data_IF_885098748955
#
_entry.id   IF_885098748955
#
_cell.length_a   1.000
_cell.length_b   1.000
_cell.length_c   1.000
_cell.angle_alpha   90.00
_cell.angle_beta   90.00
_cell.angle_gamma   90.00
#
_symmetry.space_group_name_H-M   'P 1'
#
loop_
_entity.id
_entity.type
_entity.pdbx_description
1 polymer ?
#
# COMPACT_ATOMS: atom_id res chain seq x y z
N UNK A 1 -2.10 10.41 -2.74
CA UNK A 1 -1.43 9.69 -1.75
C UNK A 1 -2.26 9.04 -0.52
N UNK A 2 -1.76 7.45 -1.19
CA UNK A 2 -2.43 6.57 -0.16
C UNK A 2 -2.16 6.65 1.05
N UNK A 3 -3.03 6.75 1.90
CA UNK A 3 -2.91 6.69 3.95
C UNK A 3 -3.55 5.63 4.29
N UNK A 4 -3.11 4.81 5.39
CA UNK A 4 -3.97 3.72 5.51
C UNK A 4 -4.10 3.49 7.08
N UNK A 5 -4.09 3.19 7.89
CA UNK A 5 -4.16 2.33 9.17
C UNK A 5 -3.37 0.71 9.06
N UNK A 6 -3.24 0.67 10.58
CA UNK A 6 -2.73 -0.62 10.59
C UNK A 6 -2.88 -1.79 9.80
N UNK A 7 -4.30 -1.85 10.06
CA UNK A 7 -5.27 -3.04 10.10
C UNK A 7 -5.41 -2.87 8.49
N UNK A 8 -4.48 -1.99 7.79
CA UNK A 8 -5.04 -2.05 6.01
C UNK A 8 -6.21 -0.96 6.23
N UNK A 9 -7.18 -0.63 6.48
CA UNK A 9 -8.54 0.55 6.56
C UNK A 9 -7.51 1.76 5.95
N UNK A 10 -8.46 3.12 5.20
CA UNK A 10 -8.00 4.34 5.47
C UNK A 10 -8.23 4.33 6.81
N UNK A 11 -7.03 5.74 6.96
CA UNK A 11 -7.26 6.69 8.05
C UNK A 11 -8.28 7.50 8.06
N UNK A 12 -8.29 8.38 9.02
CA UNK A 12 -9.71 8.59 9.57
C UNK A 12 -9.42 10.00 8.83
N UNK A 13 -8.61 10.54 8.43
CA UNK A 13 -8.00 11.94 7.59
C UNK A 13 -7.96 11.67 5.45
N UNK A 14 -8.47 9.94 5.40
CA UNK A 14 -8.13 10.31 4.21
C UNK A 14 -7.20 9.81 3.67
N UNK A 15 -7.14 9.83 1.82
CA UNK A 15 -6.08 10.04 1.17
C UNK A 15 -6.09 11.18 0.81
N UNK A 16 -5.09 12.27 0.08
CA UNK A 16 -4.48 13.44 0.14
C UNK A 16 -4.31 13.62 -1.87
N UNK A 17 -4.76 14.12 -2.20
CA UNK A 17 -4.43 15.15 -3.75
C UNK A 17 -2.83 15.08 -3.65
N UNK A 18 -2.47 15.17 -4.54
CA UNK A 18 -0.82 14.94 -4.60
C UNK A 18 -0.73 16.80 -4.52
N UNK A 19 -1.84 17.90 -5.54
CA UNK A 19 -1.66 18.93 -5.37
C UNK A 19 -1.80 19.51 -3.66
N UNK A 20 -2.23 18.99 -2.85
CA UNK A 20 -2.54 18.78 -1.76
C UNK A 20 -1.38 18.54 -0.82
N UNK A 21 -0.32 17.97 -0.67
CA UNK A 21 1.01 17.65 -0.04
C UNK A 21 1.69 18.49 -0.60
N UNK A 22 2.02 19.12 -1.57
CA UNK A 22 2.92 19.87 -2.01
C UNK A 22 3.43 20.88 -0.39
N UNK A 23 4.81 21.16 -0.14
CA UNK A 23 4.67 22.13 1.10
C UNK A 23 4.08 22.36 2.37
N UNK A 24 3.10 21.01 2.74
CA UNK A 24 2.24 21.45 4.09
C UNK A 24 2.95 20.18 5.02
N UNK A 25 3.65 20.86 5.61
CA UNK A 25 4.35 19.78 6.55
C UNK A 25 3.54 19.59 7.69
N UNK A 26 2.65 20.66 8.08
CA UNK A 26 1.88 20.17 8.98
C UNK A 26 0.47 18.78 9.10
N UNK A 27 0.39 18.38 8.03
CA UNK A 27 -0.65 17.19 7.62
C UNK A 27 0.61 16.28 8.54
N UNK A 28 1.82 16.03 8.54
CA UNK A 28 2.55 14.88 9.17
C UNK A 28 2.01 15.04 10.90
N UNK A 29 2.57 16.51 11.48
CA UNK A 29 1.58 16.76 12.90
C UNK A 29 0.67 16.32 13.36
N UNK A 30 -0.31 16.59 12.21
CA UNK A 30 -2.22 17.16 12.66
C UNK A 30 -2.81 16.32 12.40
N UNK A 31 -1.98 15.12 11.22
CA UNK A 31 -3.08 13.85 10.58
C UNK A 31 -2.22 12.71 10.63
N UNK A 32 -1.79 12.35 12.15
CA UNK A 32 -1.69 10.87 12.06
C UNK A 32 -0.07 10.44 12.17
N UNK A 33 0.73 11.47 11.98
CA UNK A 33 2.27 11.37 11.19
C UNK A 33 2.75 10.45 10.29
N UNK A 34 3.72 9.70 10.11
CA UNK A 34 4.61 9.34 8.93
C UNK A 34 4.20 8.04 8.60
N UNK A 35 3.18 6.83 9.60
CA UNK A 35 3.79 6.12 9.28
C UNK A 35 2.41 5.44 8.16
N UNK A 36 0.95 6.31 8.47
CA UNK A 36 -0.12 6.03 7.80
C UNK A 36 0.44 6.39 6.04
N UNK A 37 1.04 7.22 5.39
CA UNK A 37 2.54 8.27 4.63
C UNK A 37 3.21 6.38 4.05
N UNK A 38 3.86 6.00 4.77
CA UNK A 38 4.80 4.65 5.08
C UNK A 38 4.13 3.32 4.25
N UNK A 39 2.86 3.19 4.59
CA UNK A 39 2.38 2.28 4.93
C UNK A 39 1.28 2.32 3.64
N UNK A 40 0.53 3.41 3.07
CA UNK A 40 0.11 3.92 2.00
C UNK A 40 1.60 3.33 0.88
N UNK A 41 2.56 4.34 1.35
CA UNK A 41 3.52 3.58 -0.34
C UNK A 41 3.98 2.67 -0.62
N UNK A 42 4.23 1.68 0.58
CA UNK A 42 4.35 0.27 0.16
C UNK A 42 3.35 -0.23 -0.50
N UNK A 43 2.04 0.07 -0.51
CA UNK A 43 0.76 -0.99 -0.58
C UNK A 43 1.06 -0.43 -2.29
N UNK A 44 0.92 0.99 -2.81
CA UNK A 44 0.26 1.48 -4.02
C UNK A 44 1.29 1.19 -4.88
N UNK A 45 0.19 0.60 -5.86
CA UNK A 45 0.80 0.59 -7.41
C UNK A 45 1.36 2.18 -7.41
N UNK A 46 2.43 1.93 -8.81
CA UNK A 46 2.94 3.42 -8.88
C UNK A 46 2.38 3.37 -10.25
N UNK A 47 2.35 4.81 -10.87
CA UNK A 47 1.57 5.31 -11.53
C UNK A 47 2.92 4.47 -13.22
N UNK A 48 2.11 4.23 -13.99
CA UNK A 48 2.28 3.36 -15.31
C UNK A 48 3.93 4.39 -15.83
N UNK A 49 4.95 3.81 -16.11
CA UNK A 49 5.98 5.23 -16.66
C UNK A 49 5.65 5.19 -18.56
N UNK A 50 5.16 6.44 -18.16
CA UNK A 50 5.11 6.82 -19.86
C UNK A 50 5.61 8.08 -19.68
N UNK A 51 5.32 8.55 -21.26
CA UNK A 51 5.02 10.13 -21.24
C UNK A 51 4.47 11.25 -20.99
N UNK A 52 3.21 10.83 -20.59
CA UNK A 52 2.24 11.33 -19.87
C UNK A 52 2.51 11.70 -18.38
N UNK A 53 2.20 12.52 -17.77
CA UNK A 53 2.21 12.97 -16.22
C UNK A 53 1.44 13.28 -15.83
N UNK A 54 0.07 13.02 -14.44
CA UNK A 54 -0.98 13.32 -14.04
C UNK A 54 -0.83 14.57 -13.74
N UNK A 55 -2.56 15.39 -14.24
CA UNK A 55 -3.18 16.92 -13.90
C UNK A 55 -2.21 17.29 -12.99
N UNK A 56 -2.20 16.79 -11.61
CA UNK A 56 -1.49 17.86 -10.22
C UNK A 56 -0.07 18.21 -10.85
N UNK A 57 0.49 17.30 -11.83
CA UNK A 57 2.02 17.94 -11.47
C UNK A 57 2.01 18.98 -13.05
N UNK A 58 0.91 18.74 -14.19
CA UNK A 58 1.03 19.24 -15.38
C UNK A 58 0.41 20.64 -14.88
N UNK A 59 -0.52 21.12 -14.40
CA UNK A 59 -1.29 22.09 -14.54
C UNK A 59 -1.28 22.90 -12.83
N UNK A 60 -1.18 22.51 -11.69
CA UNK A 60 -1.13 22.58 -10.58
C UNK A 60 0.04 22.77 -9.61
N UNK A 61 1.03 22.98 -10.18
CA UNK A 61 2.46 22.17 -9.78
C UNK A 61 2.98 23.93 -8.77
N UNK A 62 2.59 24.02 -7.62
CA UNK A 62 3.01 25.29 -6.74
C UNK A 62 2.10 26.58 -6.72
N UNK A 63 0.62 26.25 -7.49
CA UNK A 63 -0.23 26.77 -7.24
C UNK A 63 -1.73 26.60 -6.92
N UNK A 64 -1.87 27.78 -6.14
CA UNK A 64 -3.68 27.04 -5.65
C UNK A 64 -4.52 26.93 -7.12
N UNK A 65 -6.01 26.21 -6.99
CA UNK A 65 -6.86 25.65 -8.07
C UNK A 65 -7.33 27.51 -8.52
N UNK A 66 -7.04 27.72 -9.76
CA UNK A 66 -7.47 28.49 -10.42
C UNK A 66 -6.65 29.81 -10.29
N UNK A 67 -5.35 30.04 -10.03
CA UNK A 67 -4.22 31.18 -9.88
C UNK A 67 -3.27 31.00 -11.03
N UNK A 68 -3.35 29.70 -11.92
CA UNK A 68 -2.51 29.57 -12.71
C UNK A 68 -1.44 28.55 -12.08
N UNK A 69 -1.22 27.30 -12.30
CA UNK A 69 0.23 26.41 -11.74
C UNK A 69 0.86 26.22 -12.86
N UNK A 70 2.12 25.46 -12.36
CA UNK A 70 3.49 25.13 -13.25
C UNK A 70 3.23 23.93 -13.96
N UNK A 71 3.71 24.18 -14.95
CA UNK A 71 3.34 22.43 -15.88
C UNK A 71 4.73 22.05 -15.35
N UNK A 72 5.10 20.74 -14.84
CA UNK A 72 6.17 20.39 -14.39
C UNK A 72 7.04 19.55 -15.81
N UNK A 73 6.37 19.10 -16.30
CA UNK A 73 7.12 18.67 -17.52
C UNK A 73 7.61 19.48 -18.79
N UNK A 74 6.23 20.26 -19.05
CA UNK A 74 6.93 21.94 -19.58
C UNK A 74 8.39 22.37 -19.17
N UNK A 75 8.25 22.70 -17.85
CA UNK A 75 9.50 22.81 -17.19
C UNK A 75 10.91 22.17 -17.29
N UNK A 76 10.70 21.00 -17.59
CA UNK A 76 11.51 19.89 -17.95
C UNK A 76 11.63 19.79 -18.96
N UNK A 77 11.35 20.15 -20.14
CA UNK A 77 11.78 20.08 -21.45
C UNK A 77 12.44 21.70 -21.85
N UNK A 78 11.63 22.77 -21.20
CA UNK A 78 12.12 24.36 -20.98
C UNK A 78 14.04 23.98 -20.77
N UNK A 79 13.90 23.24 -19.24
CA UNK A 79 15.27 23.34 -18.82
C UNK A 79 16.19 22.47 -19.85
N UNK A 80 15.74 21.78 -20.25
CA UNK A 80 16.43 20.36 -21.41
C UNK A 80 16.88 21.35 -22.02
N UNK A 81 16.29 21.93 -22.95
CA UNK A 81 16.32 23.07 -24.48
C UNK A 81 17.66 23.79 -23.54
N UNK A 82 17.31 24.98 -22.20
CA UNK A 82 17.85 26.01 -21.93
C UNK A 82 19.21 25.73 -21.42
N UNK A 83 20.03 23.97 -20.81
CA UNK A 83 20.81 23.56 -20.68
C UNK A 83 21.59 22.94 -21.65
N UNK A 84 21.25 23.20 -23.13
CA UNK A 84 21.80 22.58 -24.26
C UNK A 84 21.81 21.14 -24.05
N UNK A 85 20.94 20.32 -23.18
CA UNK A 85 20.87 18.96 -23.80
C UNK A 85 20.26 18.87 -25.36
N UNK A 86 21.50 17.58 -25.97
CA UNK A 86 20.83 17.33 -27.22
C UNK A 86 19.43 16.78 -27.36
N UNK A 87 19.21 16.41 -28.69
CA UNK A 87 17.83 15.57 -29.01
C UNK A 87 18.09 14.06 -28.64
N UNK A 88 16.65 13.34 -28.60
CA UNK A 88 16.80 12.32 -28.32
C UNK A 88 17.88 11.01 -29.07
N UNK A 89 17.70 11.67 -30.59
CA UNK A 89 18.28 10.35 -31.13
C UNK A 89 19.59 10.66 -31.09
N UNK A 90 20.63 11.70 -31.06
CA UNK A 90 21.63 11.89 -30.53
C UNK A 90 22.12 11.49 -29.19
N UNK A 91 21.28 11.84 -28.33
CA UNK A 91 21.66 10.96 -26.66
C UNK A 91 21.55 9.66 -27.23
N UNK A 92 20.50 9.25 -27.75
CA UNK A 92 20.67 7.61 -27.71
C UNK A 92 21.96 6.87 -28.72
N UNK A 93 22.32 7.51 -29.80
CA UNK A 93 23.54 7.32 -30.10
C UNK A 93 25.06 7.34 -29.52
N UNK A 94 25.16 8.03 -28.66
CA UNK A 94 26.21 8.60 -27.68
C UNK A 94 25.89 7.51 -26.59
N UNK A 95 24.84 6.91 -25.80
CA UNK A 95 25.03 5.63 -25.37
C UNK A 95 25.27 4.56 -26.26
N UNK A 96 25.69 4.28 -27.56
CA UNK A 96 25.94 3.60 -28.24
C UNK A 96 24.93 2.73 -28.97
N UNK A 97 23.20 3.42 -28.42
CA UNK A 97 22.48 2.70 -29.12
C UNK A 97 21.85 3.12 -30.70
N UNK A 98 21.15 2.22 -31.39
CA UNK A 98 20.81 2.74 -32.83
C UNK A 98 19.71 3.39 -32.32
N UNK A 99 19.93 4.70 -33.38
CA UNK A 99 19.06 6.30 -33.35
C UNK A 99 17.87 5.24 -34.16
N UNK A 100 16.93 5.81 -33.75
CA UNK A 100 15.33 5.57 -34.28
C UNK A 100 15.01 6.32 -35.56
N UNK A 101 14.57 5.40 -36.91
CA UNK A 101 14.07 6.15 -37.74
C UNK A 101 13.09 6.80 -38.13
N UNK A 102 12.24 6.02 -37.02
CA UNK A 102 10.53 6.63 -37.17
C UNK A 102 9.55 6.43 -35.85
N UNK A 103 8.90 6.58 -35.79
CA UNK A 103 7.85 6.75 -33.85
C UNK A 103 7.57 5.00 -34.35
N UNK A 104 7.35 4.27 -35.18
CA UNK A 104 6.96 2.58 -35.13
C UNK A 104 8.43 2.41 -34.38
N UNK A 105 9.06 2.75 -34.43
CA UNK A 105 10.73 1.93 -34.01
C UNK A 105 11.06 2.97 -32.70
N UNK A 106 10.41 3.72 -31.95
CA UNK A 106 10.03 4.70 -30.65
C UNK A 106 9.55 3.48 -29.82
N UNK A 107 8.16 3.16 -30.10
CA UNK A 107 7.14 2.69 -29.41
C UNK A 107 6.03 2.24 -30.45
N UNK A 108 5.56 1.01 -29.94
CA UNK A 108 4.56 0.09 -30.45
C UNK A 108 3.20 0.77 -30.14
N UNK A 109 3.26 1.85 -28.88
CA UNK A 109 1.85 2.81 -29.61
C UNK A 109 1.25 3.53 -30.52
N UNK A 110 0.40 2.55 -31.34
CA UNK A 110 -0.08 4.01 -32.47
C UNK A 110 -0.97 4.71 -31.77
N UNK A 111 -1.20 5.14 -30.63
CA UNK A 111 -1.58 6.18 -30.20
C UNK A 111 -1.24 7.32 -29.70
N UNK A 112 0.35 7.18 -28.78
CA UNK A 112 1.39 7.64 -28.80
C UNK A 112 1.90 8.42 -30.13
N UNK A 113 2.09 7.30 -30.68
CA UNK A 113 3.01 7.82 -32.42
C UNK A 113 1.94 9.07 -33.11
N UNK A 114 1.15 8.68 -33.10
CA UNK A 114 0.09 9.93 -33.55
C UNK A 114 0.22 11.03 -33.37
N UNK A 115 -0.13 10.83 -31.91
CA UNK A 115 0.31 12.45 -30.90
C UNK A 115 1.62 12.83 -30.78
N UNK A 116 3.01 11.75 -30.95
CA UNK A 116 3.85 12.66 -31.52
C UNK A 116 4.31 13.18 -32.70
N UNK A 117 3.64 12.57 -33.93
CA UNK A 117 3.59 13.21 -35.28
C UNK A 117 2.78 14.68 -34.84
N UNK A 118 1.54 14.77 -34.37
CA UNK A 118 1.36 16.78 -34.10
C UNK A 118 2.24 17.06 -33.69
N UNK A 119 3.21 16.99 -32.79
CA UNK A 119 4.22 17.82 -32.20
C UNK A 119 5.66 17.85 -32.43
N UNK A 120 6.20 17.17 -33.11
CA UNK A 120 7.30 16.69 -33.69
C UNK A 120 7.49 16.46 -35.25
N UNK A 121 7.74 17.16 -36.08
CA UNK A 121 8.02 16.63 -37.75
C UNK A 121 9.15 15.78 -38.04
N UNK A 122 9.92 15.48 -37.11
CA UNK A 122 11.12 14.87 -37.57
C UNK A 122 11.29 14.05 -36.21
N UNK A 123 12.21 12.96 -36.28
CA UNK A 123 12.20 12.11 -34.92
C UNK A 123 13.36 12.56 -34.17
N UNK A 124 14.17 12.75 -35.26
CA UNK A 124 15.35 14.21 -34.36
C UNK A 124 15.47 15.12 -34.20
N UNK A 125 13.82 15.58 -33.60
CA UNK A 125 13.62 16.67 -33.15
C UNK A 125 12.91 16.60 -31.44
N UNK A 126 12.50 15.20 -31.17
CA UNK A 126 12.12 14.89 -30.48
C UNK A 126 13.28 14.98 -29.00
N UNK A 127 12.66 15.73 -27.64
CA UNK A 127 13.16 16.03 -26.85
C UNK A 127 13.74 15.01 -25.99
N UNK A 128 14.45 14.81 -25.34
CA UNK A 128 15.04 13.29 -24.57
C UNK A 128 14.18 13.19 -23.68
N UNK A 129 13.78 13.35 -23.20
CA UNK A 129 12.84 13.32 -21.98
C UNK A 129 11.45 12.63 -22.99
N UNK A 130 10.58 12.99 -23.84
CA UNK A 130 9.85 12.36 -24.00
C UNK A 130 9.69 11.21 -25.34
N UNK A 131 11.45 11.37 -25.81
CA UNK A 131 11.97 10.22 -26.67
C UNK A 131 11.92 8.87 -25.71
N UNK A 132 12.76 9.16 -24.42
CA UNK A 132 13.29 8.20 -24.17
C UNK A 132 11.64 7.56 -22.85
N UNK A 133 10.65 8.45 -22.62
CA UNK A 133 9.74 7.93 -21.74
C UNK A 133 8.67 7.14 -22.69
N UNK A 134 8.99 7.10 -23.67
CA UNK A 134 8.15 7.13 -25.00
C UNK A 134 8.35 5.15 -25.40
N UNK A 135 9.59 5.26 -25.03
CA UNK A 135 10.44 3.95 -25.69
C UNK A 135 9.32 2.52 -24.77
N UNK A 136 9.37 1.67 -25.25
CA UNK A 136 8.28 0.30 -24.97
C UNK A 136 9.00 -0.22 -24.06
N UNK A 137 8.94 -0.76 -22.77
CA UNK A 137 9.37 -1.41 -21.70
C UNK A 137 9.86 -2.69 -21.91
N UNK A 138 11.37 -2.72 -21.59
CA UNK A 138 11.80 -4.00 -21.52
C UNK A 138 11.75 -5.42 -20.49
N UNK A 139 11.63 -6.27 -21.03
CA UNK A 139 11.08 -7.69 -19.78
C UNK A 139 11.60 -7.52 -18.35
N UNK A 140 10.12 -7.41 -17.78
CA UNK A 140 11.15 -7.50 -16.36
C UNK A 140 11.91 -6.19 -15.73
N UNK A 141 11.25 -5.01 -16.81
CA UNK A 141 11.04 -3.34 -16.54
C UNK A 141 10.64 -2.56 -16.19
N UNK A 142 10.60 -1.28 -15.76
CA UNK A 142 9.40 -0.09 -16.47
C UNK A 142 10.19 0.41 -17.22
N UNK A 143 10.91 0.94 -18.03
CA UNK A 143 11.92 1.29 -18.54
C UNK A 143 12.24 0.56 -20.33
N UNK A 144 12.23 1.29 -20.94
CA UNK A 144 12.73 1.23 -22.34
C UNK A 144 14.32 1.24 -22.62
N UNK A 145 15.04 0.21 -23.36
CA UNK A 145 16.62 0.19 -23.54
C UNK A 145 17.03 1.75 -23.39
N UNK A 146 16.71 2.65 -23.80
CA UNK A 146 17.36 4.28 -23.84
C UNK A 146 17.88 4.67 -22.02
N UNK A 147 16.60 4.21 -21.48
CA UNK A 147 16.57 4.75 -19.98
C UNK A 147 17.52 3.63 -19.31
N UNK A 148 17.70 2.33 -19.27
CA UNK A 148 18.25 1.25 -18.73
C UNK A 148 20.05 1.50 -19.08
N UNK A 149 19.90 1.90 -20.35
CA UNK A 149 21.52 1.96 -20.90
C UNK A 149 21.66 3.23 -19.95
N UNK A 150 21.21 4.22 -19.94
CA UNK A 150 21.36 5.36 -19.39
C UNK A 150 21.82 5.36 -17.53
N UNK A 151 20.86 4.70 -16.98
CA UNK A 151 20.65 4.77 -15.59
C UNK A 151 21.95 3.12 -15.21
N UNK A 152 22.25 2.17 -16.29
CA UNK A 152 23.35 1.40 -15.83
C UNK A 152 24.66 2.56 -16.00
N UNK A 153 24.71 3.09 -17.29
CA UNK A 153 25.75 3.89 -16.91
C UNK A 153 26.15 4.65 -15.83
N UNK A 154 25.35 5.60 -15.72
CA UNK A 154 25.42 6.49 -14.74
C UNK A 154 25.52 6.12 -12.95
N UNK A 155 24.56 5.08 -13.02
CA UNK A 155 24.80 4.49 -11.11
C UNK A 155 26.02 3.57 -11.60
N UNK A 156 26.52 3.18 -12.43
CA UNK A 156 27.60 2.12 -12.90
C UNK A 156 29.14 3.04 -12.49
N UNK A 157 28.77 4.54 -13.41
CA UNK A 157 29.97 5.30 -12.49
C UNK A 157 29.79 5.72 -11.04
N UNK A 158 28.81 6.08 -10.58
CA UNK A 158 28.03 6.43 -9.23
C UNK A 158 28.97 5.15 -8.51
N UNK A 159 28.60 3.98 -8.61
CA UNK A 159 29.37 2.67 -7.91
C UNK A 159 30.84 2.52 -7.77
N UNK A 160 31.46 2.72 -9.22
CA UNK A 160 33.24 2.51 -9.63
C UNK A 160 33.56 3.94 -9.24
N UNK A 161 33.07 4.93 -9.46
CA UNK A 161 34.02 6.38 -9.11
C UNK A 161 34.20 6.49 -7.46
N UNK A 162 32.91 6.14 -6.39
CA UNK A 162 32.85 6.43 -5.18
C UNK A 162 33.91 5.36 -4.30
N UNK A 163 34.61 6.36 -4.01
CA UNK A 163 36.33 5.82 -3.28
C UNK A 163 35.44 5.24 -1.89
N UNK A 164 34.27 5.27 -0.93
CA UNK A 164 33.20 4.80 0.22
C UNK A 164 32.41 4.03 -0.38
N UNK A 165 31.82 3.80 -1.40
CA UNK A 165 31.15 2.69 -1.79
C UNK A 165 31.39 1.61 -0.84
N UNK A 166 30.45 1.02 -0.31
CA UNK A 166 30.64 -0.18 0.40
C UNK A 166 30.90 -1.00 0.73
N UNK A 167 30.90 -1.91 -0.48
CA UNK A 167 31.91 -3.22 -0.89
C UNK A 167 33.16 -2.55 -1.00
N UNK A 168 33.56 -1.78 -1.09
CA UNK A 168 35.22 -0.93 -1.15
C UNK A 168 35.76 -0.63 -0.04
N UNK A 169 34.90 -0.27 0.92
CA UNK A 169 35.61 0.88 1.92
C UNK A 169 36.21 -0.06 2.78
N UNK A 170 37.30 -0.19 3.36
CA UNK A 170 38.33 -0.95 4.33
C UNK A 170 37.87 -0.86 5.99
N UNK A 171 36.90 0.22 6.00
CA UNK A 171 36.18 0.07 7.54
C UNK A 171 35.19 -0.69 7.94
N UNK A 172 34.84 -1.25 6.74
CA UNK A 172 33.62 -3.15 6.71
C UNK A 172 34.92 -4.08 6.86
N UNK A 173 33.97 -4.78 7.71
CA UNK A 173 34.12 -6.22 7.23
C UNK A 173 33.36 -6.60 6.29
N UNK A 174 33.86 -8.11 6.24
CA UNK A 174 32.90 -8.90 5.26
C UNK A 174 31.68 -8.93 5.60
N UNK A 175 31.96 -9.62 7.31
CA UNK A 175 30.10 -9.74 7.62
C UNK A 175 29.38 -8.76 7.66
N UNK A 176 30.11 -7.17 8.20
CA UNK A 176 29.34 -6.08 7.61
C UNK A 176 28.94 -5.66 6.36
N UNK A 177 29.70 -5.72 5.49
CA UNK A 177 28.98 -5.58 3.61
C UNK A 177 27.97 -6.53 3.59
N UNK A 178 27.82 -8.31 3.97
CA UNK A 178 27.08 -8.84 4.10
C UNK A 178 25.78 -8.61 4.73
N UNK A 179 25.80 -7.73 5.87
CA UNK A 179 24.48 -7.25 6.74
C UNK A 179 24.11 -6.62 6.02
N UNK A 180 24.90 -5.52 5.52
CA UNK A 180 24.29 -4.03 4.50
C UNK A 180 23.44 -4.70 3.64
N UNK A 181 24.36 -5.84 2.80
CA UNK A 181 23.71 -6.09 1.54
C UNK A 181 22.19 -6.51 1.42
N UNK A 182 22.32 -7.49 2.88
CA UNK A 182 20.67 -8.08 3.14
C UNK A 182 19.63 -7.48 4.04
N UNK A 183 20.32 -6.09 4.22
CA UNK A 183 19.51 -5.12 5.09
C UNK A 183 17.90 -4.97 3.83
N UNK A 184 16.88 -4.86 4.46
CA UNK A 184 15.67 -4.55 4.00
C UNK A 184 15.51 -3.03 4.16
N UNK A 185 14.81 -2.29 2.87
CA UNK A 185 14.19 -0.79 3.69
C UNK A 185 12.77 -1.10 4.33
N UNK A 186 12.11 -2.82 4.36
CA UNK A 186 11.34 -2.63 5.49
C UNK A 186 11.71 -2.71 6.75
N UNK A 187 12.89 -3.41 6.79
CA UNK A 187 13.08 -3.74 7.97
C UNK A 187 13.72 -2.17 8.92
N UNK A 188 14.05 -1.17 7.94
CA UNK A 188 14.81 0.12 8.74
C UNK A 188 13.32 0.75 8.76
N UNK A 189 11.92 0.65 8.27
CA UNK A 189 11.02 1.51 8.63
C UNK A 189 10.65 0.95 10.03
N UNK A 190 10.30 -0.74 9.69
CA UNK A 190 9.88 -0.79 11.06
C UNK A 190 10.63 -0.83 12.65
N UNK A 191 12.14 -0.62 12.07
CA UNK A 191 12.95 -0.06 13.16
C UNK A 191 13.09 1.18 13.77
N UNK A 192 12.35 2.15 12.70
CA UNK A 192 12.15 3.71 13.23
C UNK A 192 10.81 4.16 13.60
N UNK A 193 9.39 3.21 13.16
CA UNK A 193 8.71 3.60 13.16
C UNK A 193 7.80 2.64 14.02
N UNK A 194 6.21 3.37 14.59
CA UNK A 194 5.57 1.92 15.04
C UNK A 194 4.76 1.31 14.37
N UNK A 195 5.15 1.32 12.97
CA UNK A 195 4.41 -0.09 12.03
C UNK A 195 4.23 -1.02 12.41
N UNK A 196 3.37 -2.37 12.84
CA UNK A 196 3.91 -3.19 13.04
C UNK A 196 4.42 -4.20 12.10
N UNK A 197 3.47 -4.07 10.70
CA UNK A 197 3.70 -5.07 9.41
C UNK A 197 3.73 -4.39 8.44
N UNK A 198 4.65 -4.95 7.62
CA UNK A 198 4.78 -4.09 6.42
C UNK A 198 5.57 -5.21 5.07
N UNK A 199 5.41 -5.50 4.22
CA UNK A 199 5.89 -6.34 3.28
C UNK A 199 7.26 -5.81 3.29
N UNK A 200 8.51 -7.60 3.11
CA UNK A 200 9.08 -7.77 3.10
C UNK A 200 10.18 -6.87 1.62
N UNK A 201 9.96 -7.14 1.13
CA UNK A 201 9.81 -6.22 -0.39
C UNK A 201 9.06 -4.80 -0.72
N UNK A 202 9.07 -3.69 -0.37
CA UNK A 202 8.85 -2.78 -0.01
C UNK A 202 8.33 -2.16 -1.91
N UNK A 203 9.21 -2.28 -3.00
CA UNK A 203 9.05 -1.98 -3.93
C UNK A 203 7.89 -2.79 -4.81
N UNK A 204 7.62 -3.79 -4.25
CA UNK A 204 6.52 -4.58 -4.72
C UNK A 204 5.39 -4.63 -3.98
N UNK A 205 4.52 -3.73 -5.01
CA UNK A 205 2.97 -3.40 -4.64
C UNK A 205 2.65 -4.80 -3.79
N UNK A 206 1.82 -5.31 -2.73
CA UNK A 206 1.18 -5.75 -2.28
C UNK A 206 -0.33 -5.41 -1.87
N UNK A 207 -1.55 -6.27 -2.01
CA UNK A 207 -2.37 -5.65 -1.59
C UNK A 207 -2.73 -5.97 0.21
N UNK A 208 -2.47 -5.01 1.15
CA UNK A 208 -2.52 -4.75 1.95
C UNK A 208 -3.46 -5.86 3.00
N UNK A 209 -4.66 -6.48 2.33
CA UNK A 209 -5.28 -7.85 2.56
C UNK A 209 -4.35 -8.87 3.08
N UNK A 210 -3.48 -9.03 2.12
CA UNK A 210 -2.66 -10.10 1.70
C UNK A 210 -1.25 -9.56 2.95
N UNK A 211 -0.71 -8.66 3.34
CA UNK A 211 -0.27 -8.04 4.59
C UNK A 211 -0.91 -7.84 5.80
N UNK A 212 -2.13 -9.07 5.96
CA UNK A 212 -2.37 -9.56 7.36
C UNK A 212 -1.43 -10.35 7.39
N UNK A 213 -0.53 -9.94 8.07
CA UNK A 213 0.32 -10.34 9.46
C UNK A 213 -1.28 -10.83 10.32
N UNK A 214 -1.63 -11.45 10.52
CA UNK A 214 -2.65 -12.17 11.45
C UNK A 214 -1.93 -12.14 12.50
N UNK A 215 -1.72 -11.27 13.77
CA UNK A 215 -1.80 -11.24 14.99
C UNK A 215 -2.23 -12.62 15.13
N UNK A 216 -1.45 -14.32 15.53
CA UNK A 216 -2.13 -14.72 16.04
C UNK A 216 -1.73 -14.34 17.36
N UNK A 217 -2.87 -13.81 18.07
CA UNK A 217 -2.32 -13.83 19.51
C UNK A 217 -1.98 -15.60 19.36
N UNK A 218 -0.97 -16.00 20.30
CA UNK A 218 -0.58 -17.29 20.76
C UNK A 218 -1.94 -18.08 20.56
N UNK A 219 -1.79 -19.41 19.53
CA UNK A 219 -2.46 -20.15 19.27
C UNK A 219 -3.96 -20.82 20.26
N UNK A 220 -3.72 -19.82 21.27
CA UNK A 220 -4.67 -20.25 22.41
C UNK A 220 -5.51 -18.91 22.85
N UNK A 221 -5.32 -17.65 22.23
CA UNK A 221 -6.02 -16.43 22.94
C UNK A 221 -6.75 -15.32 21.68
N UNK A 222 -7.34 -16.13 20.58
CA UNK A 222 -8.27 -15.10 19.79
C UNK A 222 -9.72 -14.61 20.51
N UNK A 223 -9.78 -13.58 21.19
CA UNK A 223 -10.99 -13.06 21.87
C UNK A 223 -12.08 -12.56 21.09
N UNK A 224 -12.71 -13.17 20.89
CA UNK A 224 -14.09 -12.30 20.29
C UNK A 224 -14.87 -11.28 21.25
N UNK A 225 -15.67 -9.98 21.21
CA UNK A 225 -16.56 -9.32 21.67
C UNK A 225 -18.12 -9.83 21.54
N UNK A 226 -18.48 -10.25 22.65
CA UNK A 226 -20.42 -10.19 22.60
C UNK A 226 -21.32 -9.04 23.42
N UNK A 227 -21.67 -8.74 22.83
CA UNK A 227 -22.49 -8.19 23.29
C UNK A 227 -24.42 -8.56 23.45
N UNK A 228 -25.12 -8.84 24.42
CA UNK A 228 -26.51 -9.62 24.80
C UNK A 228 -27.23 -8.77 24.98
N UNK A 229 -28.36 -8.32 24.09
CA UNK A 229 -29.53 -7.34 23.93
C UNK A 229 -31.08 -7.95 23.87
N UNK A 230 -32.00 -8.42 25.25
CA UNK A 230 -31.94 -7.94 26.43
C UNK A 230 -31.18 -8.33 27.07
N UNK A 231 -30.66 -7.65 28.02
CA UNK A 231 -29.57 -8.54 29.37
C UNK A 231 -29.87 -7.85 30.55
N UNK A 232 -30.77 -8.04 31.29
CA UNK A 232 -31.86 -9.27 31.73
C UNK A 232 -32.64 -9.69 30.50
N UNK A 233 -32.83 -11.32 30.25
CA UNK A 233 -33.58 -11.64 29.03
C UNK A 233 -35.11 -12.63 29.68
N UNK A 234 -36.19 -12.35 29.34
CA UNK A 234 -36.91 -13.60 29.51
C UNK A 234 -37.10 -14.49 28.58
N UNK A 235 -36.64 -14.28 27.37
CA UNK A 235 -37.08 -15.69 26.72
C UNK A 235 -36.40 -15.36 24.97
N UNK A 236 -36.01 -14.10 24.61
CA UNK A 236 -35.46 -14.09 22.95
C UNK A 236 -34.47 -12.75 23.27
N UNK A 237 -33.26 -13.19 23.31
CA UNK A 237 -32.13 -12.30 22.99
C UNK A 237 -31.45 -12.12 21.74
N UNK A 238 -30.78 -11.15 21.47
CA UNK A 238 -29.79 -10.80 20.27
C UNK A 238 -28.65 -10.98 20.80
N UNK A 239 -27.56 -12.07 20.34
CA UNK A 239 -25.87 -11.70 20.71
C UNK A 239 -25.25 -10.88 19.12
N UNK A 240 -24.73 -9.87 19.98
CA UNK A 240 -23.74 -8.92 18.67
C UNK A 240 -22.66 -9.47 18.55
N UNK A 241 -21.97 -10.29 17.81
CA UNK A 241 -20.66 -10.89 17.37
C UNK A 241 -19.92 -9.91 16.67
N UNK A 242 -18.77 -9.33 17.43
CA UNK A 242 -17.79 -8.71 16.40
C UNK A 242 -16.50 -9.66 16.23
N UNK A 243 -16.43 -10.05 14.94
CA UNK A 243 -15.33 -11.38 14.43
C UNK A 243 -14.80 -10.53 13.15
N UNK A 244 -13.56 -11.05 13.15
CA UNK A 244 -12.27 -10.64 12.95
C UNK A 244 -12.35 -11.55 11.11
N UNK A 245 -13.00 -12.32 11.11
CA UNK A 245 -13.04 -13.76 10.16
C UNK A 245 -14.33 -14.32 10.03
N UNK A 246 -14.86 -14.71 8.62
CA UNK A 246 -15.91 -15.48 8.79
C UNK A 246 -15.62 -16.72 9.13
N UNK A 247 -16.42 -17.55 10.03
CA UNK A 247 -16.37 -18.84 10.88
C UNK A 247 -17.71 -19.55 11.27
N UNK A 248 -17.30 -21.14 10.99
CA UNK A 248 -18.55 -21.81 11.83
C UNK A 248 -18.23 -21.89 13.35
N UNK A 249 -19.20 -21.16 14.03
CA UNK A 249 -18.88 -21.50 15.52
C UNK A 249 -20.52 -22.02 16.08
N UNK A 250 -19.94 -22.88 17.68
CA UNK A 250 -20.82 -22.98 18.42
C UNK A 250 -21.03 -22.28 19.95
N UNK A 251 -21.94 -21.82 20.12
CA UNK A 251 -23.01 -20.92 20.62
C UNK A 251 -23.05 -22.09 21.85
N UNK A 252 -22.97 -22.11 23.13
CA UNK A 252 -22.80 -22.62 24.40
C UNK A 252 -23.44 -21.94 25.29
N UNK A 253 -24.70 -22.18 25.98
CA UNK A 253 -25.12 -21.84 27.44
C UNK A 253 -24.80 -22.59 28.43
N UNK A 254 -24.34 -22.40 29.49
CA UNK A 254 -23.94 -22.78 30.83
C UNK A 254 -24.93 -21.99 31.86
N UNK A 255 -25.26 -23.53 32.80
CA UNK A 255 -25.93 -22.52 34.30
C UNK A 255 -24.61 -22.35 35.07
N UNK A 256 -25.18 -21.54 36.13
CA UNK A 256 -24.23 -21.11 37.15
C UNK A 256 -23.31 -22.41 37.89
N UNK A 257 -23.62 -23.45 37.58
CA UNK A 257 -22.54 -24.78 37.78
C UNK A 257 -21.99 -25.26 36.62
N UNK A 258 -22.10 -24.58 35.76
CA UNK A 258 -20.78 -24.50 34.68
C UNK A 258 -21.67 -25.87 33.94
N UNK A 259 -22.92 -26.34 33.79
CA UNK A 259 -23.56 -27.28 33.39
C UNK A 259 -24.10 -26.55 32.13
N UNK A 260 -23.71 -27.26 30.58
CA UNK A 260 -24.60 -26.73 29.33
C UNK A 260 -25.56 -26.90 29.38
N UNK A 261 -26.89 -26.33 29.35
CA UNK A 261 -28.17 -26.00 29.26
C UNK A 261 -28.70 -25.90 27.74
N UNK A 262 -27.69 -25.22 26.58
CA UNK A 262 -28.33 -25.11 25.47
C UNK A 262 -27.09 -24.62 24.19
N UNK A 263 -27.07 -25.57 23.23
CA UNK A 263 -26.14 -25.29 22.26
C UNK A 263 -26.80 -25.28 20.66
N UNK A 264 -26.06 -24.11 19.89
CA UNK A 264 -26.93 -23.85 18.97
C UNK A 264 -25.69 -23.53 17.59
N UNK A 265 -25.52 -24.27 16.76
CA UNK A 265 -24.69 -23.76 15.55
C UNK A 265 -24.51 -22.62 14.99
N UNK A 266 -23.34 -21.48 14.41
CA UNK A 266 -23.76 -20.64 14.08
C UNK A 266 -22.81 -20.03 12.92
N UNK A 267 -23.34 -19.41 11.85
CA UNK A 267 -22.09 -19.02 10.99
C UNK A 267 -21.69 -17.40 11.06
N UNK A 268 -20.33 -17.20 11.64
CA UNK A 268 -20.32 -15.89 11.70
C UNK A 268 -19.46 -14.96 10.77
N UNK A 269 -20.18 -13.79 10.44
CA UNK A 269 -19.04 -12.86 9.09
C UNK A 269 -18.11 -12.20 9.45
N UNK A 270 -17.14 -11.91 8.88
CA UNK A 270 -16.44 -10.63 8.77
C UNK A 270 -16.70 -9.59 9.25
N UNK A 271 -16.55 -8.52 10.43
CA UNK A 271 -17.01 -7.50 11.13
C UNK A 271 -18.15 -7.73 12.52
N UNK A 272 -19.52 -6.61 12.37
CA UNK A 272 -20.07 -7.07 13.59
C UNK A 272 -21.14 -8.07 12.59
N UNK A 273 -21.97 -9.14 13.36
CA UNK A 273 -22.93 -9.71 13.34
C UNK A 273 -23.64 -9.77 14.47
N UNK A 274 -25.24 -10.21 13.81
CA UNK A 274 -26.51 -10.10 14.94
C UNK A 274 -26.70 -11.67 14.72
N UNK A 275 -26.95 -11.83 15.84
CA UNK A 275 -27.92 -13.55 16.00
C UNK A 275 -28.97 -13.55 17.12
N UNK A 276 -30.02 -13.80 16.80
CA UNK A 276 -31.16 -14.23 17.59
C UNK A 276 -31.06 -15.63 17.94
N UNK A 277 -31.76 -15.82 19.69
CA UNK A 277 -31.51 -16.79 20.44
C UNK A 277 -32.52 -16.51 21.07
N UNK A 278 -33.61 -17.75 21.54
CA UNK A 278 -34.18 -18.15 22.05
C UNK A 278 -34.10 -18.93 23.54
N UNK A 279 -34.16 -18.81 25.00
CA UNK A 279 -33.92 -19.54 26.00
C UNK A 279 -35.11 -20.31 26.03
N UNK A 280 -35.01 -21.59 26.56
CA UNK A 280 -35.71 -23.30 26.64
C UNK A 280 -36.62 -22.36 28.20
N UNK A 281 -38.11 -22.24 28.09
CA UNK A 281 -38.68 -21.98 29.22
C UNK A 281 -38.70 -23.08 29.99
N UNK A 282 -38.40 -24.31 30.50
CA UNK A 282 -37.42 -24.97 31.14
C UNK A 282 -35.85 -24.11 32.19
N UNK A 283 -35.67 -22.91 31.70
CA UNK A 283 -34.76 -22.83 32.34
C UNK A 283 -35.03 -22.00 33.30
N UNK A 284 -34.58 -21.71 35.10
CA UNK A 284 -34.96 -21.08 35.68
C UNK A 284 -34.40 -19.54 35.62
N UNK A 285 -35.20 -18.70 36.80
CA UNK A 285 -34.31 -16.99 36.24
C UNK A 285 -32.66 -17.81 37.26
N UNK A 286 -32.01 -16.68 36.86
CA UNK A 286 -30.52 -17.13 37.11
C UNK A 286 -29.24 -16.18 36.22
N UNK A 287 -28.38 -16.85 36.95
CA UNK A 287 -27.38 -16.04 35.90
C UNK A 287 -26.47 -16.69 34.73
N UNK A 288 -26.61 -17.47 33.75
CA UNK A 288 -26.05 -17.69 32.87
C UNK A 288 -24.53 -17.65 32.54
N UNK A 289 -23.71 -18.49 31.68
CA UNK A 289 -22.64 -17.79 30.82
C UNK A 289 -22.77 -18.24 29.50
N UNK A 290 -22.98 -17.22 28.35
CA UNK A 290 -22.70 -17.80 27.05
C UNK A 290 -21.22 -17.59 27.16
N UNK A 291 -20.99 -18.79 26.17
CA UNK A 291 -19.54 -18.83 25.46
C UNK A 291 -19.36 -19.41 23.92
N UNK A 292 -19.05 -18.62 23.26
CA UNK A 292 -18.71 -18.97 22.07
C UNK A 292 -17.47 -19.55 21.82
N UNK A 293 -17.11 -20.75 20.60
CA UNK A 293 -15.92 -21.08 20.54
C UNK A 293 -15.91 -21.53 18.94
N UNK A 294 -14.75 -21.33 18.47
CA UNK A 294 -14.45 -20.89 16.95
C UNK A 294 -13.41 -21.52 16.97
N UNK A 295 -12.76 -21.67 15.66
CA UNK A 295 -11.79 -21.67 14.97
C UNK A 295 -11.34 -20.34 14.79
N UNK A 296 -11.82 -19.05 14.69
CA UNK A 296 -11.49 -17.48 14.53
C UNK A 296 -11.80 -16.97 15.89
N UNK A 297 -11.76 -18.08 16.89
CA UNK A 297 -11.48 -17.32 18.57
C UNK A 297 -12.75 -17.91 19.42
N UNK A 298 -12.39 -17.55 20.72
CA UNK A 298 -13.62 -17.57 21.91
C UNK A 298 -13.96 -16.48 22.48
N UNK A 299 -15.31 -16.27 22.60
CA UNK A 299 -15.72 -14.99 23.52
C UNK A 299 -17.06 -15.63 24.71
N UNK A 300 -16.54 -14.65 25.71
CA UNK A 300 -17.77 -15.16 26.74
C UNK A 300 -18.52 -13.68 26.85
N UNK A 301 -20.05 -13.82 27.87
CA UNK A 301 -20.90 -13.06 28.38
C UNK A 301 -21.76 -13.67 28.97
N UNK A 302 -22.07 -12.42 30.14
CA UNK A 302 -22.61 -13.23 31.27
C UNK A 302 -24.11 -12.65 30.96
N UNK A 303 -25.35 -13.73 31.02
CA UNK A 303 -26.87 -13.37 30.38
C UNK A 303 -27.47 -13.54 32.02
N UNK A 304 -28.33 -12.73 32.02
CA UNK A 304 -29.59 -12.88 33.18
C UNK A 304 -31.00 -13.22 33.22
N UNK A 305 -31.42 -14.26 33.24
CA UNK A 305 -32.82 -14.42 32.74
C UNK A 305 -33.21 -14.62 33.71
N UNK A 306 -34.74 -13.95 33.73
CA UNK A 306 -35.55 -13.49 34.22
C UNK A 306 -37.06 -14.00 33.98
N UNK A 307 -37.85 -13.86 35.31
CA UNK A 307 -39.31 -14.58 34.77
C UNK A 307 -39.83 -13.22 33.85
#
# INVERSE_FOLDING_TARGET
LMRFEENGDDITFGAIDLRDGFFKPTILKDEGGIEPFLRGLAAQEHQFVDPMIMNDLRNFLFGPPGAGGIDLLAVNIARARERGISDYNTVRTDLGLSAHTSLSDLTSNVELQTKLATVYTDINEIDPWIGFMSEDHINDAIIGEGLNELFALQFGFLRDGDRYYYENDPAFSATEIETIKNTKLSEIVLRNTSIETLQENVFDAVPREELAVEFFPFAGVMNMKLKAYPNPVQKYFNIQIEARRPSTATLRIFDAGGVEVESQAIQITRGTSTHSFELSDALASGLYVVSLQSDAGNGELKLIKTK
#
